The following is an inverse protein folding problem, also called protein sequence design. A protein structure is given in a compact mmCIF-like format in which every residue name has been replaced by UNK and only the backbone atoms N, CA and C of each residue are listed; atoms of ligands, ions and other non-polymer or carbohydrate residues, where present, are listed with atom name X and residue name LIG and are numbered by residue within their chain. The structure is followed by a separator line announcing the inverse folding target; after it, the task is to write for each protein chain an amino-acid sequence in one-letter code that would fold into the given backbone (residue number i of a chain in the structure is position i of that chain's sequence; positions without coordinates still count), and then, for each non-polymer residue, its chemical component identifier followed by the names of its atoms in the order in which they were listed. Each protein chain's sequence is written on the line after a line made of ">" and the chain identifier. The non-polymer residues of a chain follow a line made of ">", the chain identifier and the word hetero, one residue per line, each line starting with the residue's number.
data_IF_902964476491
#
_entry.id   IF_902964476491
#
_cell.length_a   1.000
_cell.length_b   1.000
_cell.length_c   1.000
_cell.angle_alpha   90.00
_cell.angle_beta   90.00
_cell.angle_gamma   90.00
#
_symmetry.space_group_name_H-M   'P 1'
#
loop_
_entity.id
_entity.type
_entity.pdbx_description
1 polymer ?
#
# COMPACT_ATOMS: atom_id res chain seq x y z
N UNK A 1 -14.31 12.29 7.37
CA UNK A 1 -13.61 12.65 8.32
C UNK A 1 -11.74 12.16 7.87
N UNK A 2 -11.03 12.92 7.07
CA UNK A 2 -9.18 12.32 7.06
C UNK A 2 -8.73 12.37 8.29
N UNK A 3 -8.26 10.97 8.00
CA UNK A 3 -7.67 10.56 9.72
C UNK A 3 -6.27 11.39 9.67
N UNK A 4 -5.83 11.62 11.16
CA UNK A 4 -4.79 12.04 11.59
C UNK A 4 -3.13 11.54 10.71
N UNK A 5 -3.20 10.57 10.44
CA UNK A 5 -2.41 10.08 9.41
C UNK A 5 -2.62 10.73 8.29
N UNK A 6 -3.46 10.79 7.11
CA UNK A 6 -3.27 12.09 6.15
C UNK A 6 -2.93 13.06 6.50
N UNK A 7 -2.78 13.52 7.89
CA UNK A 7 -2.41 14.99 8.14
C UNK A 7 -1.00 15.26 8.36
N UNK A 8 -0.59 14.20 8.93
CA UNK A 8 1.31 13.37 9.05
C UNK A 8 1.22 13.48 7.18
N UNK A 9 0.95 12.65 6.53
CA UNK A 9 1.06 12.28 5.14
C UNK A 9 1.27 13.75 4.15
N UNK A 10 0.79 14.51 4.77
CA UNK A 10 0.92 15.95 3.87
C UNK A 10 2.27 16.86 4.21
N UNK A 11 2.48 16.89 5.29
CA UNK A 11 3.74 17.33 6.11
C UNK A 11 4.98 16.76 6.23
N UNK A 12 4.58 15.51 5.85
CA UNK A 12 6.08 14.45 5.66
C UNK A 12 6.77 14.78 4.51
N UNK A 13 8.36 14.84 5.05
CA UNK A 13 9.17 14.66 3.87
C UNK A 13 9.66 12.98 3.59
N UNK A 14 8.77 12.67 2.63
CA UNK A 14 8.77 11.22 1.96
C UNK A 14 10.39 10.69 1.65
N UNK A 15 11.09 11.52 1.03
CA UNK A 15 12.68 11.73 0.48
C UNK A 15 13.38 11.18 1.43
N UNK A 16 13.67 12.09 2.40
CA UNK A 16 14.66 11.91 3.32
C UNK A 16 13.85 10.00 4.74
N UNK A 17 12.74 10.18 4.63
CA UNK A 17 12.45 8.64 5.58
C UNK A 17 12.48 7.98 4.78
N UNK A 18 12.42 7.33 3.10
CA UNK A 18 12.89 6.60 2.18
C UNK A 18 14.28 6.30 2.26
N UNK A 19 15.17 7.79 2.55
CA UNK A 19 16.41 7.76 2.56
C UNK A 19 17.37 6.98 4.14
N UNK A 20 16.67 7.63 4.79
CA UNK A 20 16.76 7.05 6.26
C UNK A 20 17.03 5.17 6.21
N UNK A 21 15.72 4.82 5.63
CA UNK A 21 15.72 3.20 5.76
C UNK A 21 16.34 2.81 4.09
N UNK A 22 17.52 3.54 3.54
CA UNK A 22 18.48 2.98 2.82
C UNK A 22 17.49 2.48 0.89
N UNK A 23 15.92 3.47 1.10
CA UNK A 23 15.14 2.84 0.03
C UNK A 23 15.72 3.97 -1.31
N UNK A 24 15.56 3.23 -2.41
CA UNK A 24 15.61 4.15 -3.35
C UNK A 24 14.37 5.41 -3.07
N UNK A 25 14.71 6.67 -3.50
CA UNK A 25 13.45 7.11 -4.03
C UNK A 25 14.04 7.97 -5.67
N UNK A 26 12.97 8.11 -6.42
CA UNK A 26 13.01 8.32 -7.92
C UNK A 26 12.57 9.94 -7.86
N UNK A 27 13.83 10.09 -8.10
CA UNK A 27 13.78 12.01 -8.15
C UNK A 27 14.23 12.74 -9.65
N UNK A 28 14.81 11.78 -10.63
CA UNK A 28 14.99 11.85 -11.95
C UNK A 28 13.56 11.73 -12.78
N UNK A 29 13.30 12.64 -13.65
CA UNK A 29 11.96 12.71 -15.01
C UNK A 29 10.93 12.71 -14.30
N UNK A 30 10.20 13.11 -15.40
CA UNK A 30 8.68 13.19 -15.15
C UNK A 30 7.96 12.27 -14.68
N UNK A 31 6.78 12.02 -13.96
CA UNK A 31 5.68 10.86 -14.03
C UNK A 31 6.71 9.67 -13.43
N UNK A 32 8.18 9.96 -12.91
CA UNK A 32 8.46 8.44 -12.04
C UNK A 32 8.01 8.44 -10.96
N UNK A 33 7.31 7.32 -10.39
CA UNK A 33 6.74 7.37 -9.22
C UNK A 33 7.08 6.60 -8.36
N UNK A 34 6.73 7.64 -6.93
CA UNK A 34 7.27 6.90 -5.66
C UNK A 34 5.84 6.35 -5.03
N UNK A 35 5.16 5.31 -5.39
CA UNK A 35 4.19 4.87 -4.38
C UNK A 35 4.40 4.01 -2.92
N UNK A 36 3.96 4.76 -2.45
CA UNK A 36 4.30 5.03 -0.97
C UNK A 36 3.07 4.33 -0.30
N UNK A 37 2.29 3.45 0.67
CA UNK A 37 2.07 2.85 1.15
C UNK A 37 2.12 3.56 3.13
N UNK A 38 1.57 3.99 3.60
CA UNK A 38 1.69 4.01 4.89
C UNK A 38 1.12 3.48 6.30
N UNK A 39 1.29 2.45 6.99
CA UNK A 39 0.14 2.26 7.66
C UNK A 39 0.24 2.97 9.10
N UNK A 40 -0.79 3.01 9.34
CA UNK A 40 -1.31 3.53 10.47
C UNK A 40 -0.45 2.83 11.85
N UNK A 41 -0.31 3.15 13.05
CA UNK A 41 -0.47 2.59 14.28
C UNK A 41 -1.52 2.59 14.82
N UNK A 42 -2.23 0.99 14.57
CA UNK A 42 -3.41 1.34 16.02
C UNK A 42 -3.00 0.39 16.51
N UNK A 43 -1.96 -0.01 16.80
CA UNK A 43 -1.77 -1.14 18.11
C UNK A 43 -1.96 -2.79 17.76
N UNK A 44 -1.82 -2.97 16.73
CA UNK A 44 -1.82 -4.07 15.89
C UNK A 44 -3.32 -4.50 15.82
N UNK A 45 -4.55 -4.00 16.29
CA UNK A 45 -5.93 -4.19 16.55
C UNK A 45 -6.57 -4.32 15.47
N UNK A 46 -7.54 -5.22 15.07
CA UNK A 46 -8.02 -5.33 13.49
C UNK A 46 -9.00 -4.04 13.58
N UNK A 47 -8.65 -2.97 13.26
CA UNK A 47 -9.79 -2.03 12.90
C UNK A 47 -10.71 -2.03 12.05
N UNK A 48 -10.54 -3.16 11.12
CA UNK A 48 -11.30 -3.35 9.70
C UNK A 48 -11.67 -2.14 9.16
N UNK A 49 -11.05 -0.69 9.00
CA UNK A 49 -11.12 0.27 8.74
C UNK A 49 -10.38 0.63 7.52
N UNK A 50 -10.68 1.39 6.42
CA UNK A 50 -9.73 2.56 5.50
C UNK A 50 -8.74 3.18 6.38
N UNK A 51 -7.95 3.28 7.08
CA UNK A 51 -7.19 4.29 7.97
C UNK A 51 -5.70 3.72 7.59
N UNK A 52 -5.22 3.72 6.65
CA UNK A 52 -4.27 3.74 6.00
C UNK A 52 -3.97 5.05 4.83
N UNK A 53 -2.94 5.03 4.20
CA UNK A 53 -2.81 6.19 3.24
C UNK A 53 -2.18 5.55 1.97
N UNK A 54 -2.37 5.50 0.51
CA UNK A 54 -1.20 5.98 -0.28
C UNK A 54 -0.71 7.05 -0.81
N UNK A 55 0.53 7.22 -0.80
CA UNK A 55 0.82 8.36 -0.95
C UNK A 55 1.82 8.61 -2.52
N UNK A 56 1.48 8.93 -3.40
CA UNK A 56 2.32 8.67 -4.51
C UNK A 56 3.18 10.14 -4.84
N UNK A 57 4.27 10.25 -4.75
CA UNK A 57 5.26 11.46 -5.28
C UNK A 57 5.96 11.49 -6.69
N UNK A 58 5.37 12.35 -7.36
CA UNK A 58 6.61 12.72 -8.84
C UNK A 58 6.61 14.14 -9.08
N UNK A 59 7.65 14.19 -10.30
CA UNK A 59 7.97 15.61 -11.00
C UNK A 59 6.70 15.43 -12.18
N UNK A 60 6.64 17.27 -12.60
CA UNK A 60 6.48 17.02 -13.62
C UNK A 60 6.93 18.32 -14.36
N UNK A 61 6.85 18.94 -15.54
CA UNK A 61 7.30 20.03 -15.58
C UNK A 61 6.56 21.37 -14.79
N UNK A 62 5.87 21.46 -14.06
CA UNK A 62 5.42 22.65 -12.78
C UNK A 62 6.04 21.87 -12.03
N UNK A 63 6.79 21.29 -11.78
CA UNK A 63 7.56 20.56 -9.93
C UNK A 63 6.86 19.63 -9.66
N UNK A 64 7.13 19.34 -8.12
CA UNK A 64 6.95 17.84 -7.38
C UNK A 64 5.43 18.04 -7.58
N UNK A 65 4.98 16.97 -7.62
CA UNK A 65 3.27 16.87 -6.79
C UNK A 65 3.33 15.88 -5.89
N UNK A 66 2.25 15.48 -5.01
CA UNK A 66 2.43 14.86 -4.08
C UNK A 66 0.06 14.29 -4.29
N UNK A 67 0.19 13.27 -4.28
CA UNK A 67 -1.35 12.98 -3.75
C UNK A 67 -1.29 11.74 -2.77
N UNK A 68 -2.41 11.79 -1.67
CA UNK A 68 -2.41 10.70 -0.77
C UNK A 68 -3.89 10.68 -0.81
N UNK A 69 -4.20 9.13 -0.85
CA UNK A 69 -5.06 8.65 -0.88
C UNK A 69 -5.39 7.60 0.84
N UNK A 70 -6.93 7.20 0.26
CA UNK A 70 -7.05 6.27 1.58
C UNK A 70 -7.66 5.00 1.10
N UNK A 71 -7.09 3.99 1.97
CA UNK A 71 -6.86 2.38 1.88
C UNK A 71 -6.67 1.69 2.32
N UNK A 72 -6.90 0.78 2.70
CA UNK A 72 -6.02 0.02 3.95
C UNK A 72 -4.81 -0.73 3.29
N UNK A 73 -3.80 -1.12 3.92
CA UNK A 73 -2.71 -2.01 3.55
C UNK A 73 -2.23 -3.51 4.75
N UNK A 74 -3.81 -3.80 5.10
CA UNK A 74 -4.33 -5.31 6.10
C UNK A 74 -5.51 -5.80 5.58
N UNK A 75 -5.49 -7.04 5.83
CA UNK A 75 -6.25 -8.03 5.57
C UNK A 75 -7.72 -7.17 6.41
N UNK A 76 -9.11 -7.21 6.00
CA UNK A 76 -10.31 -7.27 6.80
C UNK A 76 -10.94 -8.17 8.02
N UNK A 77 -11.24 -7.94 9.15
CA UNK A 77 -11.99 -8.53 9.92
C UNK A 77 -12.42 -9.92 9.46
N UNK A 78 -13.24 -10.11 8.38
CA UNK A 78 -14.05 -11.26 7.65
C UNK A 78 -12.79 -12.36 7.79
N UNK A 79 -11.81 -11.35 6.61
CA UNK A 79 -10.54 -12.72 6.36
C UNK A 79 -9.93 -12.75 7.66
N UNK A 80 -9.88 -12.48 8.71
CA UNK A 80 -9.01 -13.11 9.76
C UNK A 80 -9.48 -13.39 10.22
N UNK A 81 -10.69 -13.78 10.16
CA UNK A 81 -11.40 -14.71 11.67
C UNK A 81 -11.95 -16.40 10.91
N UNK A 82 -11.45 -15.85 9.31
CA UNK A 82 -11.82 -16.89 8.21
C UNK A 82 -10.64 -17.15 7.25
N UNK A 83 -9.24 -16.90 7.20
CA UNK A 83 -8.28 -17.44 6.75
C UNK A 83 -8.45 -18.56 5.63
N UNK A 84 -8.62 -17.78 4.21
CA UNK A 84 -8.18 -19.17 2.95
C UNK A 84 -7.46 -19.76 3.00
N UNK A 85 -6.25 -19.75 3.79
CA UNK A 85 -4.95 -20.59 3.63
C UNK A 85 -4.70 -20.99 4.91
N UNK A 86 -4.09 -22.47 5.02
CA UNK A 86 -4.12 -23.19 6.18
C UNK A 86 -2.91 -22.71 7.02
N UNK A 87 -1.69 -21.46 6.42
CA UNK A 87 -0.79 -20.71 6.57
C UNK A 87 -1.39 -19.73 7.40
N UNK A 88 -2.52 -19.52 7.52
CA UNK A 88 -3.26 -18.29 8.11
C UNK A 88 -2.97 -16.98 7.01
N UNK A 89 -3.29 -15.88 7.21
CA UNK A 89 -3.54 -14.49 6.44
C UNK A 89 -2.48 -13.83 6.07
N UNK A 90 -1.84 -13.15 5.11
CA UNK A 90 -0.89 -12.66 4.32
C UNK A 90 -1.08 -11.25 4.70
N UNK A 91 -0.31 -10.56 5.60
CA UNK A 91 -0.06 -9.44 5.86
C UNK A 91 0.85 -8.84 5.24
N UNK A 92 1.41 -7.70 3.98
CA UNK A 92 2.35 -7.40 3.47
C UNK A 92 3.39 -6.70 4.65
N UNK A 93 4.72 -7.15 4.67
CA UNK A 93 5.83 -6.77 5.39
C UNK A 93 6.33 -5.19 5.24
N UNK A 94 6.49 -4.35 6.15
CA UNK A 94 7.34 -3.18 5.94
C UNK A 94 8.44 -3.49 4.79
N UNK A 95 8.37 -2.68 3.40
CA UNK A 95 9.73 -2.88 2.85
C UNK A 95 9.71 -2.24 1.12
N UNK A 96 10.68 -2.04 0.65
CA UNK A 96 10.48 -1.75 -0.88
C UNK A 96 10.64 -2.74 -1.76
N UNK A 97 9.84 -2.96 -2.93
CA UNK A 97 9.45 -3.93 -3.63
C UNK A 97 9.55 -3.65 -4.60
N UNK A 98 10.86 -3.49 -4.81
CA UNK A 98 11.57 -3.09 -6.40
C UNK A 98 11.17 -3.73 -7.74
N UNK A 99 10.35 -3.34 -8.70
CA UNK A 99 9.89 -3.62 -9.73
C UNK A 99 9.02 -5.19 -9.78
N UNK A 100 8.03 -4.95 -8.77
CA UNK A 100 7.22 -6.26 -8.22
C UNK A 100 5.91 -6.05 -8.58
N UNK A 101 5.52 -4.85 -9.15
CA UNK A 101 4.44 -4.83 -9.54
C UNK A 101 4.05 -4.59 -11.28
N UNK A 102 2.74 -4.57 -11.60
CA UNK A 102 2.60 -4.02 -13.21
C UNK A 102 1.37 -3.90 -13.65
N UNK A 103 0.87 -3.60 -14.52
CA UNK A 103 -0.79 -3.07 -14.66
C UNK A 103 -0.92 -4.43 -15.25
N UNK A 104 -1.50 -4.97 -14.50
CA UNK A 104 -2.72 -6.38 -15.11
C UNK A 104 -4.20 -6.43 -14.31
N UNK A 105 -4.45 -6.94 -15.06
CA UNK A 105 -6.24 -7.35 -14.52
C UNK A 105 -6.42 -8.38 -13.00
N UNK A 106 -6.45 -7.36 -12.37
CA UNK A 106 -7.49 -7.89 -11.09
C UNK A 106 -8.26 -8.78 -11.12
N UNK A 107 -8.06 -10.24 -10.76
CA UNK A 107 -9.40 -11.10 -10.84
C UNK A 107 -9.54 -11.41 -12.37
N UNK A 108 -9.06 -10.88 -13.29
CA UNK A 108 -9.02 -11.16 -14.78
C UNK A 108 -10.39 -10.04 -15.21
N UNK A 109 -10.63 -9.10 -14.36
CA UNK A 109 -11.59 -8.12 -14.38
C UNK A 109 -11.60 -6.73 -14.73
N UNK A 110 -10.62 -6.23 -14.17
CA UNK A 110 -10.11 -4.91 -14.57
C UNK A 110 -8.69 -4.29 -14.16
N UNK A 111 -8.42 -3.28 -14.90
CA UNK A 111 -6.56 -3.08 -14.22
C UNK A 111 -6.49 -2.53 -13.20
N UNK A 112 -5.75 -3.24 -12.63
CA UNK A 112 -4.96 -2.76 -11.17
C UNK A 112 -3.38 -2.61 -11.10
N UNK A 113 -3.22 -2.47 -10.13
CA UNK A 113 -1.54 -2.50 -9.92
C UNK A 113 -1.09 -4.01 -9.47
N UNK A 114 -0.93 -5.00 -9.91
CA UNK A 114 -0.37 -6.33 -9.49
C UNK A 114 0.64 -6.75 -9.15
N UNK A 115 0.87 -7.38 -8.02
CA UNK A 115 2.12 -8.25 -7.96
C UNK A 115 2.21 -9.42 -8.98
N UNK A 116 3.39 -9.37 -9.80
CA UNK A 116 3.49 -10.18 -11.21
C UNK A 116 4.70 -10.16 -11.60
N UNK A 117 6.00 -9.69 -10.95
CA UNK A 117 6.86 -9.91 -11.90
C UNK A 117 7.62 -9.88 -10.16
N UNK A 118 7.68 -10.05 -9.12
CA UNK A 118 8.74 -10.28 -8.44
C UNK A 118 8.14 -10.59 -7.05
N UNK A 119 8.26 -11.51 -6.07
CA UNK A 119 7.79 -12.23 -4.94
C UNK A 119 8.16 -10.65 -3.82
N UNK A 120 7.38 -10.76 -3.11
CA UNK A 120 6.72 -10.03 -1.86
C UNK A 120 7.11 -10.63 -0.42
N UNK A 121 7.47 -10.09 0.94
CA UNK A 121 7.45 -10.85 1.92
C UNK A 121 6.24 -10.43 3.17
N UNK A 122 5.59 -11.08 3.77
CA UNK A 122 4.75 -11.20 4.08
C UNK A 122 4.40 -12.00 5.68
N UNK A 123 4.16 -11.49 6.86
CA UNK A 123 3.69 -11.93 7.65
C UNK A 123 2.43 -12.83 7.55
N UNK A 124 2.70 -14.25 8.41
CA UNK A 124 1.49 -14.96 8.40
C UNK A 124 0.71 -15.30 9.73
N UNK A 125 -0.77 -15.27 9.76
CA UNK A 125 -1.36 -14.73 10.54
C UNK A 125 -2.81 -15.72 10.73
N UNK A 126 -2.77 -16.90 12.02
CA UNK A 126 -3.52 -17.85 11.47
C UNK A 126 -4.06 -18.28 13.19
N UNK A 127 -4.24 -17.43 14.13
CA UNK A 127 -4.56 -17.76 15.37
C UNK A 127 -5.99 -17.18 15.52
N UNK A 128 -6.77 -16.60 14.24
CA UNK A 128 -8.00 -16.27 13.97
C UNK A 128 -8.46 -15.01 15.09
N UNK A 129 -7.67 -14.40 15.94
CA UNK A 129 -8.29 -13.49 16.50
C UNK A 129 -8.29 -11.97 16.13
N UNK A 130 -9.04 -10.87 16.63
CA UNK A 130 -8.61 -9.53 16.36
C UNK A 130 -7.29 -8.45 16.41
N UNK A 131 -6.23 -9.56 16.30
CA UNK A 131 -5.37 -8.73 16.56
C UNK A 131 -4.07 -9.28 15.05
N UNK A 132 -3.57 -8.09 14.24
CA UNK A 132 -2.18 -8.61 13.69
C UNK A 132 -0.83 -9.03 13.70
N UNK A 133 -0.73 -10.03 13.54
CA UNK A 133 0.41 -10.51 14.42
C UNK A 133 1.58 -10.07 13.18
N UNK A 134 2.32 -9.33 13.07
CA UNK A 134 3.69 -8.92 12.83
C UNK A 134 5.14 -9.59 13.19
N UNK A 135 4.64 -10.65 13.46
CA UNK A 135 5.80 -11.43 13.78
C UNK A 135 7.13 -11.39 12.81
N UNK A 136 8.04 -11.17 12.73
CA UNK A 136 9.08 -11.16 11.77
C UNK A 136 10.01 -13.11 11.75
N UNK A 137 9.70 -13.66 12.40
CA UNK A 137 10.17 -14.97 12.65
C UNK A 137 8.95 -16.14 11.88
N UNK A 138 7.73 -15.40 11.80
CA UNK A 138 6.69 -16.03 11.25
C UNK A 138 6.19 -15.65 10.01
N UNK A 139 7.35 -15.06 8.81
CA UNK A 139 7.33 -14.74 7.58
C UNK A 139 7.87 -15.62 6.41
N UNK A 140 6.96 -15.15 5.27
CA UNK A 140 6.86 -16.11 3.96
C UNK A 140 7.43 -14.93 2.54
N UNK A 141 7.95 -15.38 1.82
CA UNK A 141 8.18 -14.87 0.51
C UNK A 141 7.83 -15.45 -0.24
N UNK A 142 6.85 -14.95 -0.98
CA UNK A 142 6.78 -15.60 -2.43
C UNK A 142 5.53 -14.67 -3.71
N UNK A 143 4.67 -14.96 -4.92
CA UNK A 143 4.34 -15.11 -5.03
C UNK A 143 2.18 -14.89 -4.92
N UNK A 144 2.33 -14.06 -3.86
CA UNK A 144 1.19 -14.18 -3.32
C UNK A 144 0.25 -13.15 -3.81
N UNK A 145 -0.12 -12.20 -4.62
CA UNK A 145 -1.23 -11.35 -5.18
C UNK A 145 -1.41 -10.49 -4.59
N UNK A 146 -0.37 -9.73 -3.36
CA UNK A 146 -0.92 -8.79 -2.84
C UNK A 146 -0.85 -7.55 -4.15
N UNK A 147 -2.44 -7.31 -4.74
CA UNK A 147 -2.35 -5.82 -5.35
C UNK A 147 -3.42 -5.17 -4.92
N UNK A 148 -2.33 -4.20 -5.43
CA UNK A 148 -3.07 -2.24 -4.99
C UNK A 148 -4.23 -2.46 -5.92
N UNK A 149 -5.50 -2.21 -5.08
CA UNK A 149 -6.88 -2.22 -5.86
C UNK A 149 -7.82 -1.27 -5.30
N UNK A 150 -8.90 -1.57 -6.07
CA UNK A 150 -10.46 -1.11 -5.28
C UNK A 150 -11.32 -2.05 -4.47
N UNK A 151 -11.88 -1.35 -3.39
CA UNK A 151 -12.65 -2.41 -3.31
C UNK A 151 -14.32 -2.21 -3.48
N UNK A 152 -14.78 -1.24 -4.36
CA UNK A 152 -15.92 -1.39 -4.87
C UNK A 152 -16.04 -0.43 -6.10
N UNK A 153 -16.92 -0.51 -7.03
CA UNK A 153 -16.70 0.00 -8.44
C UNK A 153 -17.76 0.92 -8.59
N UNK A 154 -18.63 1.32 -7.63
CA UNK A 154 -19.66 2.44 -7.52
C UNK A 154 -19.70 3.37 -6.74
N UNK A 155 -19.13 3.17 -5.40
CA UNK A 155 -19.30 4.01 -4.08
C UNK A 155 -18.13 3.47 -3.16
N UNK A 156 -17.83 4.29 -2.20
CA UNK A 156 -16.73 4.46 -1.29
C UNK A 156 -17.62 3.47 -0.23
N UNK A 157 -16.34 2.52 0.13
CA UNK A 157 -16.59 1.80 1.07
C UNK A 157 -16.09 2.23 2.92
N UNK A 158 -16.91 2.22 3.65
CA UNK A 158 -15.97 2.79 5.15
C UNK A 158 -15.33 1.14 5.90
N UNK A 159 -15.96 0.34 5.68
CA UNK A 159 -15.07 -1.29 5.93
C UNK A 159 -14.40 -1.90 5.16
N UNK A 160 -13.65 -3.14 5.64
CA UNK A 160 -12.60 -3.62 4.63
C UNK A 160 -13.11 -5.28 4.35
N UNK A 161 -13.73 -5.55 5.69
CA UNK A 161 -14.46 -6.82 5.74
C UNK A 161 -13.34 -7.98 5.24
N UNK A 162 -14.16 -8.46 3.67
CA UNK A 162 -13.91 -9.32 2.42
C UNK A 162 -13.08 -8.96 1.36
N UNK A 163 -12.83 -7.35 1.57
CA UNK A 163 -12.21 -6.39 0.13
C UNK A 163 -10.22 -6.79 -0.05
N UNK A 164 -10.15 -6.94 1.29
CA UNK A 164 -8.84 -7.47 1.52
C UNK A 164 -8.23 -8.28 2.21
N UNK A 165 -7.47 -9.02 1.56
CA UNK A 165 -6.80 -10.85 2.03
C UNK A 165 -5.43 -10.50 2.09
N UNK A 166 -5.59 -9.08 2.60
CA UNK A 166 -3.53 -8.30 2.66
C UNK A 166 -3.43 -7.65 1.11
N UNK A 167 -4.08 -7.44 0.36
CA UNK A 167 -3.84 -6.59 -0.76
C UNK A 167 -4.09 -5.04 0.07
N UNK A 168 -3.51 -4.54 -1.10
CA UNK A 168 -3.80 -2.91 -0.72
C UNK A 168 -4.95 -2.14 -1.56
N UNK A 169 -5.80 -2.01 -0.68
CA UNK A 169 -6.98 -1.76 -1.36
C UNK A 169 -7.72 -0.30 -1.10
N UNK A 170 -8.08 0.56 -2.09
CA UNK A 170 -8.65 1.67 -2.26
C UNK A 170 -10.14 1.76 -1.54
N UNK A 171 -10.24 2.82 -0.46
CA UNK A 171 -12.38 2.90 -0.19
C UNK A 171 -12.93 3.16 -1.54
N UNK A 172 -12.13 4.47 -2.31
CA UNK A 172 -12.80 5.22 -2.77
C UNK A 172 -12.80 4.81 -4.12
N UNK A 173 -13.71 4.68 -5.51
CA UNK A 173 -13.38 4.16 -6.69
C UNK A 173 -12.76 5.31 -7.57
N UNK A 174 -13.20 6.83 -7.46
CA UNK A 174 -12.67 7.81 -7.93
C UNK A 174 -11.19 8.26 -7.37
N UNK A 175 -10.75 7.97 -6.08
CA UNK A 175 -9.34 7.65 -5.79
C UNK A 175 -8.51 7.00 -6.64
N UNK A 176 -9.39 5.76 -6.73
CA UNK A 176 -8.51 4.60 -7.86
C UNK A 176 -8.30 5.09 -9.46
N UNK A 177 -9.44 5.41 -9.48
CA UNK A 177 -9.72 5.77 -11.18
C UNK A 177 -8.32 6.65 -11.31
N UNK A 178 -8.11 8.28 -10.35
CA UNK A 178 -7.24 8.52 -10.39
C UNK A 178 -5.73 8.16 -10.20
N UNK A 179 -5.39 7.35 -9.13
CA UNK A 179 -4.25 6.43 -9.09
C UNK A 179 -3.98 6.11 -10.38
N UNK A 180 -4.78 5.12 -11.06
CA UNK A 180 -4.57 4.22 -12.32
C UNK A 180 -4.34 5.37 -13.41
N UNK A 181 -5.20 6.17 -13.48
CA UNK A 181 -4.82 7.51 -14.70
C UNK A 181 -3.46 7.31 -14.99
N UNK A 182 -3.10 8.09 -13.43
CA UNK A 182 -1.23 8.24 -13.39
C UNK A 182 -0.20 7.22 -13.03
N UNK A 183 -0.76 6.27 -12.94
CA UNK A 183 -0.01 4.79 -12.94
C UNK A 183 0.46 4.50 -14.73
N UNK A 184 -0.89 4.33 -15.19
CA UNK A 184 -0.95 4.51 -16.71
C UNK A 184 -0.05 5.34 -18.06
N UNK A 185 0.04 6.61 -17.30
CA UNK A 185 0.98 7.67 -17.86
C UNK A 185 2.15 7.40 -17.36
N UNK A 186 2.95 6.80 -16.04
CA UNK A 186 4.05 6.32 -15.98
C UNK A 186 4.82 5.36 -16.95
N UNK A 187 3.54 4.55 -17.04
CA UNK A 187 3.96 3.40 -17.84
C UNK A 187 4.25 3.48 -18.98
N UNK A 188 3.46 4.71 -20.19
CA UNK A 188 3.53 4.91 -21.16
C UNK A 188 5.07 5.81 -21.09
N UNK A 189 5.46 6.32 -20.45
CA UNK A 189 7.17 6.64 -20.46
C UNK A 189 8.03 5.35 -19.90
N UNK A 190 7.70 4.86 -18.68
CA UNK A 190 9.09 3.76 -18.14
C UNK A 190 8.82 2.46 -18.31
N UNK A 191 7.87 1.88 -19.06
CA UNK A 191 6.94 0.36 -19.20
C UNK A 191 6.21 0.33 -18.41
N UNK A 192 5.93 -1.44 -18.48
CA UNK A 192 5.16 -1.59 -17.31
C UNK A 192 5.37 -2.38 -16.00
N UNK A 193 6.31 -2.04 -15.16
CA UNK A 193 7.17 -2.29 -14.22
C UNK A 193 7.23 -1.06 -13.57
N UNK A 194 6.88 -1.30 -12.08
CA UNK A 194 6.55 -0.33 -10.92
C UNK A 194 6.99 -0.75 -9.08
N UNK A 195 7.35 -0.09 -8.40
CA UNK A 195 8.26 -0.44 -7.38
C UNK A 195 7.21 0.08 -6.35
N UNK A 196 6.44 -0.64 -5.63
CA UNK A 196 6.03 -0.32 -3.90
C UNK A 196 6.67 -0.40 -2.84
N UNK A 197 6.47 0.85 -1.78
CA UNK A 197 7.14 0.80 -0.69
C UNK A 197 5.65 0.68 -0.02
N UNK A 198 5.98 -0.09 1.36
CA UNK A 198 5.78 0.06 2.67
C UNK A 198 6.46 0.47 3.70
N UNK A 199 6.26 1.72 4.37
CA UNK A 199 6.46 2.18 5.47
C UNK A 199 5.41 1.88 6.60
N UNK A 200 6.08 2.29 7.62
CA UNK A 200 4.88 2.37 9.30
C UNK A 200 4.62 4.06 9.15
N UNK A 201 3.74 4.52 9.82
CA UNK A 201 3.06 5.69 10.80
C UNK A 201 4.85 5.96 11.70
N UNK A 202 4.86 4.51 12.31
CA UNK A 202 6.33 5.05 13.58
C UNK A 202 7.52 5.31 12.71
N UNK A 203 7.54 5.03 11.43
CA UNK A 203 8.93 5.71 10.60
C UNK A 203 8.76 7.32 10.10
N UNK A 204 7.27 7.74 9.90
CA UNK A 204 7.42 9.26 10.12
C UNK A 204 7.38 9.61 11.32
N UNK A 205 6.99 9.36 12.28
CA UNK A 205 7.04 9.49 13.65
C UNK A 205 8.34 10.00 14.27
N UNK A 206 9.29 9.16 13.93
CA UNK A 206 10.56 9.20 14.40
C UNK A 206 11.22 10.09 13.57
N UNK A 207 11.37 10.41 12.43
CA UNK A 207 11.82 11.16 11.10
C UNK A 207 11.49 13.05 11.60
N UNK A 208 9.68 13.03 12.48
CA UNK A 208 9.72 14.23 13.32
C UNK A 208 10.59 14.96 14.35
N UNK A 209 10.87 13.41 15.08
CA UNK A 209 11.63 13.63 16.54
C UNK A 209 12.85 14.19 16.28
N UNK A 210 12.96 14.21 15.09
CA UNK A 210 14.81 14.30 14.94
C UNK A 210 15.36 15.28 14.17
N UNK A 211 13.87 16.55 13.84
CA UNK A 211 14.10 17.68 13.41
C UNK A 211 14.07 18.51 14.51
#
# INVERSE_FOLDING_TARGET
>A
MKTQLYTKCKVCDFKAVLEKKGYVYFDKGNYNLNIIGVRSNQGNKVTNKYDDCLVVIYNTDSGWKKQIYTITTEPGLKIMQAPSNCKGTAILAPGQYRGAYKIDKHRGKYDALCQRNKPVKVYRDNNKDDVYDYNPENTETGMFGINIHRSNEFWTRTTVDNYSAGCQVFNDPKEFISFMSLVKKAAAIYGNCFTYTLITEEDIDEMQKNK
#
